data_IF_844328273733
#
_entry.id   IF_844328273733
#
_cell.length_a   1.000
_cell.length_b   1.000
_cell.length_c   1.000
_cell.angle_alpha   90.00
_cell.angle_beta   90.00
_cell.angle_gamma   90.00
#
_symmetry.space_group_name_H-M   'P 1'
#
loop_
_entity.id
_entity.type
_entity.pdbx_description
1 polymer ?
#
# COMPACT_ATOMS: atom_id res chain seq x y z
N UNK A 1 39.97 15.01 45.86
CA UNK A 1 40.09 14.20 47.49
C UNK A 1 39.10 12.81 46.86
N UNK A 2 40.22 12.42 47.15
CA UNK A 2 39.60 10.86 47.21
C UNK A 2 38.73 9.71 46.25
N UNK A 3 39.31 8.79 45.98
CA UNK A 3 39.35 7.67 45.06
C UNK A 3 39.41 6.90 45.77
N UNK A 4 38.06 5.99 46.06
CA UNK A 4 38.03 4.78 46.57
C UNK A 4 38.07 3.33 45.31
N UNK A 5 39.04 2.92 45.41
CA UNK A 5 39.02 1.67 44.74
C UNK A 5 38.65 0.60 45.35
N UNK A 6 37.37 -0.08 45.03
CA UNK A 6 36.88 -1.63 45.65
C UNK A 6 37.08 -2.73 44.53
N UNK A 7 38.42 -3.74 45.00
CA UNK A 7 38.81 -4.90 44.91
C UNK A 7 38.04 -5.91 45.41
N UNK A 8 37.52 -7.12 44.60
CA UNK A 8 36.95 -8.12 44.69
C UNK A 8 37.66 -9.16 44.97
N UNK A 9 38.26 -9.93 45.81
CA UNK A 9 39.03 -11.33 45.54
C UNK A 9 38.22 -12.41 45.31
N UNK A 10 38.59 -13.09 44.81
CA UNK A 10 37.86 -14.53 44.41
C UNK A 10 38.45 -15.45 45.10
N UNK A 11 38.17 -16.29 45.99
CA UNK A 11 38.48 -17.43 46.80
C UNK A 11 37.38 -18.72 46.14
N UNK A 12 38.99 -19.56 45.36
CA UNK A 12 38.36 -20.80 45.35
C UNK A 12 38.55 -21.67 46.38
N UNK A 13 37.64 -22.25 46.50
CA UNK A 13 37.13 -23.27 47.79
C UNK A 13 37.41 -24.82 47.13
N UNK A 14 38.25 -25.79 47.19
CA UNK A 14 38.54 -26.64 46.87
C UNK A 14 37.97 -27.80 47.99
N UNK A 15 37.49 -28.78 47.75
CA UNK A 15 36.50 -29.41 48.87
C UNK A 15 36.77 -30.91 48.00
N UNK A 16 37.86 -31.82 48.56
CA UNK A 16 37.50 -33.07 48.68
C UNK A 16 36.77 -33.87 49.51
N UNK A 17 35.88 -35.09 48.88
CA UNK A 17 34.98 -35.93 50.25
C UNK A 17 35.26 -37.26 49.41
N UNK A 18 35.73 -37.55 50.10
CA UNK A 18 35.41 -39.13 49.94
C UNK A 18 34.01 -40.08 49.87
N UNK A 19 34.41 -41.05 49.24
CA UNK A 19 33.52 -42.20 49.49
C UNK A 19 32.79 -43.00 50.55
N UNK A 20 31.83 -43.57 50.48
CA UNK A 20 31.29 -44.81 51.07
C UNK A 20 30.25 -45.56 50.47
N UNK A 21 30.04 -46.72 49.92
CA UNK A 21 29.42 -47.20 49.27
C UNK A 21 27.65 -47.85 50.42
N UNK A 22 26.91 -47.37 50.03
CA UNK A 22 25.73 -48.42 50.22
C UNK A 22 25.04 -48.66 49.33
N UNK A 23 24.52 -50.01 48.88
CA UNK A 23 24.35 -50.50 47.76
C UNK A 23 22.78 -50.25 47.96
N UNK A 24 21.75 -49.84 47.52
CA UNK A 24 20.58 -49.90 47.74
C UNK A 24 19.46 -49.53 46.86
N UNK A 25 18.28 -50.77 46.30
CA UNK A 25 17.44 -50.85 45.12
C UNK A 25 16.53 -49.36 45.04
N UNK A 26 17.55 -48.23 44.87
CA UNK A 26 16.44 -47.37 45.19
C UNK A 26 16.51 -46.51 42.58
N UNK A 27 15.63 -46.46 42.59
CA UNK A 27 15.36 -46.21 41.20
C UNK A 27 16.24 -44.47 40.66
N UNK A 28 17.20 -44.61 40.23
CA UNK A 28 18.18 -43.83 39.83
C UNK A 28 17.30 -42.23 39.33
N UNK A 29 17.47 -41.41 40.16
CA UNK A 29 16.76 -40.13 39.59
C UNK A 29 17.78 -39.33 39.01
N UNK A 30 18.43 -38.88 37.72
CA UNK A 30 19.16 -38.33 37.13
C UNK A 30 18.63 -36.89 37.38
N UNK A 31 19.48 -36.32 38.86
CA UNK A 31 19.39 -34.42 39.15
C UNK A 31 19.50 -33.86 38.65
N UNK A 32 19.57 -34.12 37.32
CA UNK A 32 19.68 -33.02 36.02
C UNK A 32 18.69 -32.95 35.01
N UNK A 33 17.60 -33.66 34.26
CA UNK A 33 16.86 -33.34 33.32
C UNK A 33 17.49 -32.65 32.23
N UNK A 34 17.85 -33.13 31.40
CA UNK A 34 18.43 -32.41 30.41
C UNK A 34 17.28 -31.54 29.70
N UNK A 35 17.24 -30.51 30.15
CA UNK A 35 16.02 -29.37 29.38
C UNK A 35 15.90 -29.70 27.87
N UNK A 36 14.62 -29.87 27.75
CA UNK A 36 14.58 -30.14 26.24
C UNK A 36 15.03 -29.23 25.80
N UNK A 37 15.60 -29.21 24.29
CA UNK A 37 16.36 -28.26 23.33
C UNK A 37 15.01 -27.46 22.61
N UNK A 38 15.29 -26.01 23.03
CA UNK A 38 14.45 -25.58 22.56
C UNK A 38 14.22 -25.91 21.24
N UNK A 39 12.35 -25.97 21.25
CA UNK A 39 11.67 -26.09 19.74
C UNK A 39 12.30 -25.21 18.49
N UNK A 40 12.59 -26.41 17.47
CA UNK A 40 13.39 -25.25 16.42
C UNK A 40 12.38 -24.04 15.93
N UNK A 41 12.90 -22.74 16.25
CA UNK A 41 12.05 -21.30 16.36
C UNK A 41 12.08 -21.07 14.35
N UNK A 42 10.46 -21.46 14.68
CA UNK A 42 9.98 -21.78 12.97
C UNK A 42 11.06 -20.30 12.09
N UNK A 43 11.65 -21.18 11.01
CA UNK A 43 12.10 -19.99 10.02
C UNK A 43 10.76 -19.25 9.50
N UNK A 44 11.28 -17.73 9.40
CA UNK A 44 10.36 -17.01 8.89
C UNK A 44 9.30 -17.67 7.43
N UNK A 45 8.28 -17.93 7.38
CA UNK A 45 7.70 -18.47 6.51
C UNK A 45 8.32 -16.99 4.85
N UNK A 46 8.77 -17.71 4.03
CA UNK A 46 9.67 -17.03 2.97
C UNK A 46 8.26 -16.36 2.24
N UNK A 47 7.87 -15.37 2.27
CA UNK A 47 6.39 -15.21 0.75
C UNK A 47 6.58 -15.30 -0.14
N UNK A 48 6.00 -16.36 -0.45
CA UNK A 48 6.07 -17.02 -2.02
C UNK A 48 6.11 -15.96 -2.76
N UNK A 49 7.21 -15.93 -4.22
CA UNK A 49 7.31 -14.86 -5.54
C UNK A 49 6.28 -15.12 -6.19
N UNK A 50 5.41 -13.76 -6.22
CA UNK A 50 4.21 -13.76 -7.64
C UNK A 50 4.63 -13.54 -9.18
N UNK A 51 3.62 -13.83 -9.63
CA UNK A 51 3.69 -13.73 -11.68
C UNK A 51 2.08 -13.85 -11.76
N UNK A 52 1.95 -13.62 -12.74
CA UNK A 52 0.56 -13.65 -13.51
C UNK A 52 0.44 -14.48 -14.61
N UNK A 53 -0.65 -15.78 -14.58
CA UNK A 53 -1.18 -16.12 -15.12
C UNK A 53 -2.42 -16.49 -15.35
N UNK A 54 -2.76 -15.89 -16.80
CA UNK A 54 -4.14 -15.49 -17.40
C UNK A 54 -4.58 -14.41 -16.37
N UNK A 55 -5.91 -14.45 -16.00
CA UNK A 55 -6.18 -13.27 -15.13
C UNK A 55 -5.55 -13.26 -13.67
N UNK A 56 -4.85 -14.02 -13.62
CA UNK A 56 -4.50 -14.64 -11.61
C UNK A 56 -3.51 -14.08 -12.07
N UNK A 57 -3.06 -13.56 -10.16
CA UNK A 57 -2.12 -13.21 -9.58
C UNK A 57 -2.19 -15.27 -8.92
N UNK A 58 -0.19 -15.97 -9.46
CA UNK A 58 0.03 -16.47 -9.40
C UNK A 58 1.31 -17.21 -8.19
N UNK A 59 1.36 -18.03 -7.03
CA UNK A 59 2.18 -18.36 -6.39
C UNK A 59 3.18 -19.22 -7.32
N UNK A 60 4.16 -20.20 -6.50
CA UNK A 60 5.17 -20.87 -7.30
C UNK A 60 4.68 -22.34 -7.55
N UNK A 61 3.55 -22.47 -6.42
CA UNK A 61 2.64 -23.65 -6.27
C UNK A 61 1.22 -23.77 -7.41
N UNK A 62 1.41 -23.06 -8.00
CA UNK A 62 0.20 -22.81 -8.97
C UNK A 62 -1.02 -22.06 -8.26
N UNK A 63 -1.35 -21.94 -6.80
CA UNK A 63 -2.68 -21.39 -5.85
C UNK A 63 -2.67 -20.04 -6.45
N UNK A 64 -4.06 -19.61 -6.83
CA UNK A 64 -4.30 -18.29 -6.83
C UNK A 64 -4.71 -17.41 -5.82
N UNK A 65 -3.99 -16.08 -5.93
CA UNK A 65 -3.37 -15.26 -4.49
C UNK A 65 -4.25 -14.33 -5.02
N UNK A 66 -5.05 -13.26 -4.14
CA UNK A 66 -6.05 -12.19 -4.14
C UNK A 66 -5.12 -11.46 -2.82
N UNK A 67 -4.95 -9.96 -2.83
CA UNK A 67 -3.91 -9.01 -1.79
C UNK A 67 -4.67 -8.19 -1.33
N UNK A 68 -4.69 -8.47 0.41
CA UNK A 68 -5.43 -6.87 0.95
C UNK A 68 -4.62 -6.00 1.53
N UNK A 69 -4.88 -4.93 1.48
CA UNK A 69 -4.31 -4.44 2.23
C UNK A 69 -4.15 -2.95 2.37
N UNK A 70 -3.50 -2.17 2.17
CA UNK A 70 -3.47 -0.43 2.59
C UNK A 70 -2.25 0.03 1.43
N UNK A 71 -2.55 1.42 1.37
CA UNK A 71 -1.62 2.21 1.16
C UNK A 71 -1.15 3.12 1.95
N UNK A 72 0.32 3.69 1.77
CA UNK A 72 0.20 5.07 2.61
C UNK A 72 1.62 6.12 2.10
N UNK A 73 1.91 6.69 2.52
CA UNK A 73 2.68 7.87 1.43
C UNK A 73 4.07 8.40 3.01
N UNK A 74 4.79 7.76 2.86
CA UNK A 74 6.02 8.13 3.95
C UNK A 74 6.36 10.01 3.97
N UNK A 75 4.75 10.30 3.97
CA UNK A 75 4.84 12.12 4.27
C UNK A 75 4.09 12.31 5.66
N UNK A 76 4.91 13.48 6.74
CA UNK A 76 4.06 13.73 7.45
C UNK A 76 2.94 14.43 7.78
N UNK A 77 2.39 15.34 6.73
CA UNK A 77 1.12 15.42 6.46
C UNK A 77 0.33 14.23 6.53
N UNK A 78 0.50 13.32 5.33
CA UNK A 78 -0.37 12.09 5.49
C UNK A 78 -0.66 11.16 6.57
N UNK A 79 0.71 11.32 7.49
CA UNK A 79 0.71 10.38 8.65
C UNK A 79 0.56 10.58 9.65
N UNK A 80 0.04 12.45 9.56
CA UNK A 80 -0.41 12.63 10.81
C UNK A 80 0.13 13.33 11.63
N UNK A 81 1.66 13.92 10.88
CA UNK A 81 2.47 14.66 12.14
C UNK A 81 3.23 13.55 13.39
N UNK A 82 3.02 12.42 12.80
CA UNK A 82 3.56 11.14 14.29
C UNK A 82 4.67 11.17 14.15
N UNK A 83 5.33 11.62 13.06
CA UNK A 83 6.97 11.45 12.94
C UNK A 83 7.64 12.60 12.65
N UNK A 84 7.05 13.62 12.77
CA UNK A 84 7.69 14.88 11.92
C UNK A 84 6.47 16.19 12.79
N UNK A 85 7.42 17.82 12.59
CA UNK A 85 6.84 18.78 12.79
C UNK A 85 6.19 19.51 11.84
N UNK A 86 4.90 19.82 12.00
CA UNK A 86 4.07 20.62 10.19
C UNK A 86 4.93 21.99 10.41
N UNK A 87 5.66 22.43 11.14
CA UNK A 87 6.55 23.77 11.32
C UNK A 87 8.18 23.91 10.74
N UNK A 88 8.66 22.46 10.19
CA UNK A 88 9.73 22.15 9.56
C UNK A 88 9.65 22.00 8.39
N UNK A 89 9.17 22.98 7.70
CA UNK A 89 9.33 22.08 5.97
C UNK A 89 10.36 21.34 5.57
N UNK A 90 10.49 21.09 4.74
CA UNK A 90 11.78 20.51 3.86
C UNK A 90 12.79 19.92 5.10
N UNK A 91 13.08 20.61 6.07
CA UNK A 91 14.31 19.98 7.34
C UNK A 91 14.09 18.57 7.63
N UNK A 92 12.92 17.84 7.51
CA UNK A 92 12.38 17.31 7.79
C UNK A 92 12.71 15.85 6.93
N UNK A 93 12.79 15.84 5.72
CA UNK A 93 12.83 15.24 4.50
C UNK A 93 14.33 15.11 3.88
N UNK A 94 15.06 14.78 4.99
CA UNK A 94 16.42 13.79 5.37
C UNK A 94 16.97 12.88 6.09
N UNK A 95 18.01 12.35 5.77
CA UNK A 95 18.33 11.28 5.88
C UNK A 95 17.80 11.15 7.85
N UNK A 96 17.92 11.76 8.71
CA UNK A 96 17.32 11.54 10.23
C UNK A 96 15.93 11.54 10.23
N UNK A 97 15.32 12.52 8.77
CA UNK A 97 13.76 12.22 9.14
C UNK A 97 13.44 10.93 8.13
N UNK A 98 14.08 10.49 7.62
CA UNK A 98 14.25 9.02 6.57
C UNK A 98 14.20 7.71 8.31
N UNK A 99 15.11 8.05 9.11
CA UNK A 99 15.25 7.62 10.07
C UNK A 99 14.18 7.22 10.90
N UNK A 100 13.69 8.44 11.13
CA UNK A 100 12.16 9.03 12.17
C UNK A 100 11.13 8.09 11.40
N UNK A 101 11.01 8.39 10.25
CA UNK A 101 9.62 7.54 9.04
C UNK A 101 10.26 6.04 9.26
N UNK A 102 11.37 5.43 9.07
CA UNK A 102 11.43 4.25 9.10
C UNK A 102 11.18 3.18 10.57
N UNK A 103 11.39 4.11 11.94
CA UNK A 103 10.90 3.67 13.17
C UNK A 103 9.41 3.79 13.37
N UNK A 104 8.40 4.51 12.22
CA UNK A 104 6.82 5.03 12.52
C UNK A 104 6.39 3.83 11.46
N UNK A 105 6.81 3.77 10.34
CA UNK A 105 6.54 2.26 9.87
C UNK A 105 6.93 1.21 10.08
N UNK A 106 7.74 0.80 11.23
CA UNK A 106 7.82 -0.52 11.79
C UNK A 106 6.81 -0.79 12.78
N UNK A 107 6.15 0.28 13.56
CA UNK A 107 5.32 -0.37 14.05
C UNK A 107 3.99 0.06 13.21
N UNK A 108 3.67 0.84 12.12
CA UNK A 108 2.62 0.54 11.40
C UNK A 108 2.37 -0.65 10.55
N UNK A 109 3.94 -1.58 10.25
CA UNK A 109 3.61 -2.65 9.61
C UNK A 109 3.57 -3.78 10.54
N UNK A 110 3.76 -3.97 12.00
CA UNK A 110 3.28 -4.70 13.05
C UNK A 110 1.57 -4.75 13.46
N UNK A 111 1.54 -3.47 12.88
CA UNK A 111 -0.38 -3.35 13.47
C UNK A 111 -0.60 -3.97 12.28
N UNK A 112 -0.53 -3.81 10.47
CA UNK A 112 -0.81 -4.04 9.33
C UNK A 112 -0.67 -6.05 9.10
N UNK A 113 0.12 -6.55 10.04
CA UNK A 113 0.29 -7.99 10.04
C UNK A 113 -0.82 -8.19 11.17
N UNK A 114 -1.20 -7.82 12.43
CA UNK A 114 -2.02 -8.31 12.76
C UNK A 114 -3.23 -8.26 12.37
N UNK A 115 -3.42 -7.26 11.58
CA UNK A 115 -4.67 -6.80 10.71
C UNK A 115 -4.99 -7.34 9.46
N UNK A 116 -4.06 -8.87 9.41
CA UNK A 116 -4.07 -9.61 8.35
C UNK A 116 -3.83 -8.98 6.97
N UNK A 117 -2.98 -7.90 6.62
CA UNK A 117 -2.53 -7.11 5.55
C UNK A 117 -1.56 -8.25 4.62
N UNK A 118 -1.93 -8.36 3.28
CA UNK A 118 -0.77 -8.81 2.33
C UNK A 118 0.19 -8.38 1.35
N UNK A 119 -0.51 -6.90 1.22
CA UNK A 119 -0.11 -6.31 0.17
C UNK A 119 0.08 -4.56 0.99
N UNK A 120 1.59 -4.15 0.62
CA UNK A 120 1.23 -2.52 0.94
C UNK A 120 1.67 -1.28 -0.32
N UNK A 121 0.90 -0.62 -0.36
CA UNK A 121 0.91 0.01 -1.74
C UNK A 121 2.07 1.97 -1.22
N UNK A 122 3.16 1.47 -1.75
CA UNK A 122 4.32 2.05 -1.26
C UNK A 122 4.24 3.44 -1.97
N UNK A 123 3.84 4.79 -1.44
CA UNK A 123 4.11 6.06 -2.29
C UNK A 123 5.76 6.75 -2.28
N UNK A 124 6.21 6.73 -3.26
CA UNK A 124 7.41 7.72 -3.75
C UNK A 124 6.81 9.37 -3.84
N UNK A 125 7.03 9.81 -2.53
CA UNK A 125 6.41 11.21 -2.81
C UNK A 125 7.29 12.26 -2.88
N UNK A 126 7.28 13.04 -3.80
CA UNK A 126 7.61 14.12 -3.65
C UNK A 126 8.37 15.12 -2.86
N UNK A 127 7.87 15.19 -1.31
CA UNK A 127 8.72 15.68 -0.75
C UNK A 127 10.02 14.82 -0.48
N UNK A 128 10.14 13.93 -0.72
CA UNK A 128 11.50 13.28 -0.77
C UNK A 128 12.62 13.08 -1.97
N UNK A 129 11.70 13.58 -3.33
CA UNK A 129 12.25 13.55 -4.59
C UNK A 129 12.54 14.38 -5.16
N UNK A 130 11.90 15.54 -4.97
CA UNK A 130 12.19 17.51 -5.46
C UNK A 130 13.13 17.92 -4.77
N UNK A 131 13.68 18.51 -5.48
CA UNK A 131 14.81 19.26 -4.70
C UNK A 131 14.35 20.22 -3.44
N UNK A 132 15.08 20.64 -2.06
CA UNK A 132 14.49 20.95 -1.01
C UNK A 132 14.50 22.80 -1.50
N UNK A 133 13.12 23.12 -1.20
CA UNK A 133 13.16 24.70 -1.25
C UNK A 133 11.82 24.94 -0.07
N UNK A 134 12.22 26.34 0.58
CA UNK A 134 11.35 26.56 1.63
C UNK A 134 9.94 26.96 1.40
N UNK A 135 9.51 26.91 0.04
CA UNK A 135 8.10 27.25 -0.27
C UNK A 135 7.18 26.04 -0.32
N UNK A 136 8.03 24.52 0.37
CA UNK A 136 6.83 23.82 0.71
C UNK A 136 5.72 23.85 1.53
N UNK A 137 4.01 24.13 0.88
CA UNK A 137 3.30 23.96 1.81
C UNK A 137 2.67 22.71 1.86
N UNK A 138 1.73 22.72 3.30
CA UNK A 138 1.45 21.72 3.69
C UNK A 138 -0.10 21.19 2.95
N UNK A 139 -0.72 20.32 2.50
CA UNK A 139 -1.71 20.20 1.97
C UNK A 139 -2.77 20.81 3.38
N UNK A 140 -3.99 20.97 3.06
CA UNK A 140 -4.78 21.52 4.22
C UNK A 140 -4.41 23.45 4.63
N UNK A 141 -3.69 23.65 4.06
CA UNK A 141 -3.80 25.10 3.98
C UNK A 141 -4.74 25.94 2.98
N UNK A 142 -5.32 26.36 3.61
CA UNK A 142 -6.21 27.27 3.12
C UNK A 142 -6.77 26.79 1.76
N UNK A 143 -7.50 25.77 1.40
CA UNK A 143 -8.09 25.40 0.23
C UNK A 143 -7.21 24.81 -1.19
N UNK A 144 -5.58 24.91 -0.71
CA UNK A 144 -4.63 24.74 -1.93
C UNK A 144 -4.38 23.11 -1.75
N UNK A 145 -5.40 21.75 -0.94
CA UNK A 145 -5.13 20.64 -0.95
C UNK A 145 -4.11 19.84 -2.12
N UNK A 146 -4.18 19.75 -3.35
CA UNK A 146 -3.00 19.08 -4.30
C UNK A 146 -2.12 20.11 -4.21
N UNK A 147 -2.19 20.95 -4.32
CA UNK A 147 -0.55 22.01 -4.62
C UNK A 147 0.26 22.48 -3.20
N UNK A 148 -0.79 22.48 -2.39
CA UNK A 148 0.20 22.22 -0.80
C UNK A 148 0.30 21.44 -0.29
N UNK A 149 0.00 20.08 -0.52
CA UNK A 149 1.01 19.11 -0.70
C UNK A 149 2.27 19.10 -1.16
N UNK A 150 2.42 19.73 -2.02
CA UNK A 150 3.75 19.32 -3.23
C UNK A 150 3.24 17.67 -3.57
N UNK A 151 2.21 17.23 -3.59
CA UNK A 151 1.82 15.67 -4.11
C UNK A 151 1.76 16.00 -5.61
N UNK A 152 1.02 17.11 -6.43
CA UNK A 152 1.04 17.12 -7.62
C UNK A 152 2.21 17.95 -8.29
N UNK A 153 3.51 18.19 -7.20
CA UNK A 153 4.62 19.43 -7.89
C UNK A 153 5.60 18.57 -7.61
N UNK A 154 5.75 18.15 -9.38
CA UNK A 154 7.12 17.39 -9.98
C UNK A 154 8.27 18.36 -10.52
N UNK A 155 8.23 19.85 -10.75
CA UNK A 155 8.55 20.52 -11.13
C UNK A 155 10.08 20.35 -10.75
N UNK A 156 10.59 20.48 -9.45
CA UNK A 156 11.88 20.24 -8.90
C UNK A 156 12.55 18.99 -8.42
N UNK A 157 11.72 17.66 -9.55
CA UNK A 157 12.28 16.09 -9.11
C UNK A 157 13.38 15.96 -10.02
N UNK A 158 14.43 15.75 -8.67
CA UNK A 158 15.68 15.57 -8.91
C UNK A 158 15.86 14.17 -8.64
N UNK A 159 16.50 13.77 -9.81
CA UNK A 159 16.85 12.28 -10.48
C UNK A 159 17.92 11.45 -8.67
N UNK A 160 18.92 12.23 -8.50
CA UNK A 160 19.99 11.83 -7.74
C UNK A 160 19.28 11.76 -5.99
N UNK A 161 18.09 12.31 -5.55
CA UNK A 161 17.13 12.35 -4.58
C UNK A 161 16.46 11.23 -4.61
N UNK A 162 15.63 10.83 -5.81
CA UNK A 162 15.19 9.62 -6.07
C UNK A 162 16.64 8.52 -5.43
N UNK A 163 17.83 8.55 -6.23
CA UNK A 163 18.65 7.53 -6.31
C UNK A 163 19.06 7.46 -4.49
N UNK A 164 19.29 8.38 -3.72
CA UNK A 164 19.42 8.62 -2.82
C UNK A 164 18.69 7.93 -1.54
N UNK A 165 17.13 8.71 -1.91
CA UNK A 165 16.12 8.48 -0.84
C UNK A 165 15.81 6.52 -1.63
N UNK A 166 15.68 5.70 -2.70
CA UNK A 166 15.54 4.75 -2.25
C UNK A 166 16.15 3.89 -1.69
N UNK A 167 17.71 4.54 -1.31
CA UNK A 167 18.59 3.28 -0.57
C UNK A 167 18.38 3.59 0.66
N UNK A 168 18.22 4.74 1.52
CA UNK A 168 18.11 5.50 2.55
C UNK A 168 16.73 4.96 3.44
N UNK A 169 15.43 5.41 2.62
CA UNK A 169 13.91 4.97 2.88
C UNK A 169 13.27 4.02 1.97
N UNK A 170 13.12 4.09 1.11
CA UNK A 170 12.19 3.55 0.07
C UNK A 170 12.21 2.09 -0.02
N UNK A 171 13.44 1.11 -0.31
CA UNK A 171 13.55 0.19 -0.54
C UNK A 171 13.59 -0.17 1.50
N UNK A 172 14.04 0.23 2.38
CA UNK A 172 14.25 0.28 3.57
C UNK A 172 12.88 -0.38 3.69
N UNK A 173 11.85 0.50 3.58
CA UNK A 173 10.27 0.59 3.55
C UNK A 173 9.97 -0.82 3.07
N UNK A 174 10.05 -0.75 2.28
CA UNK A 174 9.80 -2.11 1.08
C UNK A 174 10.60 -3.58 1.70
N UNK A 175 11.40 -3.68 2.17
CA UNK A 175 12.36 -4.57 2.88
C UNK A 175 11.39 -4.92 4.51
N UNK A 176 10.94 -3.93 4.17
CA UNK A 176 10.26 -4.23 6.19
C UNK A 176 8.94 -4.80 6.09
N UNK A 177 8.33 -4.28 5.04
CA UNK A 177 6.86 -4.39 4.58
C UNK A 177 7.41 -5.94 4.10
N UNK A 178 8.08 -6.39 3.66
CA UNK A 178 8.14 -7.69 3.16
C UNK A 178 8.19 -8.76 4.43
N UNK A 179 9.28 -8.16 5.15
CA UNK A 179 9.83 -8.86 6.61
C UNK A 179 7.89 -9.09 7.57
N UNK A 180 7.14 -8.24 7.44
CA UNK A 180 6.04 -8.35 7.82
C UNK A 180 5.00 -8.94 6.66
N UNK A 181 5.41 -9.86 5.74
CA UNK A 181 4.78 -10.74 4.99
C UNK A 181 3.64 -9.95 4.07
N UNK A 182 3.97 -9.04 3.76
CA UNK A 182 2.98 -7.96 2.71
C UNK A 182 4.27 -8.16 1.49
N UNK A 183 3.61 -8.32 0.16
CA UNK A 183 3.58 -7.47 -0.81
C UNK A 183 3.72 -5.92 -0.51
N UNK A 184 4.45 -5.41 -2.23
CA UNK A 184 4.97 -4.35 -2.25
C UNK A 184 4.26 -3.54 -3.38
N UNK A 185 3.45 -2.81 -3.83
CA UNK A 185 3.07 -2.33 -4.56
C UNK A 185 3.66 -0.61 -4.99
N UNK A 186 4.68 -0.47 -5.48
CA UNK A 186 5.29 0.67 -5.38
C UNK A 186 4.92 1.49 -6.65
N UNK A 187 4.19 2.85 -6.27
CA UNK A 187 3.78 4.41 -6.96
C UNK A 187 4.76 5.40 -7.66
N UNK A 188 4.94 5.63 -8.16
CA UNK A 188 5.76 6.85 -8.78
C UNK A 188 5.44 8.27 -7.87
N UNK A 189 6.34 9.15 -8.22
CA UNK A 189 6.16 10.27 -7.44
C UNK A 189 4.96 11.23 -7.98
N UNK A 190 4.05 11.47 -7.41
CA UNK A 190 3.54 12.49 -7.45
C UNK A 190 2.08 12.22 -8.03
N UNK A 191 1.08 12.99 -8.69
CA UNK A 191 -0.12 12.75 -9.38
C UNK A 191 -0.40 13.03 -11.22
N UNK A 192 -0.90 12.32 -11.86
CA UNK A 192 -0.71 12.85 -13.54
C UNK A 192 -1.55 14.15 -13.40
N UNK A 193 -0.45 14.91 -14.34
CA UNK A 193 -1.06 16.14 -14.96
C UNK A 193 -2.68 15.77 -15.19
N UNK A 194 -3.72 16.72 -15.36
CA UNK A 194 -5.36 16.42 -15.82
C UNK A 194 -5.18 16.11 -17.37
N UNK A 195 -4.32 16.70 -18.16
CA UNK A 195 -4.14 16.73 -19.64
C UNK A 195 -2.51 16.00 -20.12
N UNK A 196 -2.84 14.33 -20.63
CA UNK A 196 -1.83 13.87 -20.86
C UNK A 196 -1.09 13.68 -22.35
N UNK A 197 -0.37 13.65 -23.07
CA UNK A 197 -0.53 13.51 -24.08
C UNK A 197 1.22 12.57 -24.51
N UNK A 198 0.62 11.60 -25.57
CA UNK A 198 2.12 10.97 -26.06
C UNK A 198 2.99 11.69 -26.06
N UNK A 199 4.44 11.20 -26.17
CA UNK A 199 5.62 12.10 -25.62
C UNK A 199 5.52 13.76 -25.06
N UNK A 200 5.01 13.78 -24.52
CA UNK A 200 5.29 14.75 -22.95
C UNK A 200 6.12 14.68 -22.59
N UNK A 201 6.36 15.89 -21.52
CA UNK A 201 7.05 15.83 -20.65
C UNK A 201 6.84 15.22 -19.29
N UNK A 202 6.07 14.60 -18.94
CA UNK A 202 5.37 13.75 -17.65
C UNK A 202 5.51 12.12 -18.42
N UNK A 203 5.33 11.57 -19.88
CA UNK A 203 6.29 10.46 -19.70
C UNK A 203 7.43 10.69 -19.76
N UNK A 204 8.14 11.25 -20.25
CA UNK A 204 9.57 11.66 -20.09
C UNK A 204 10.39 11.28 -18.49
N UNK A 205 9.78 11.99 -17.85
CA UNK A 205 9.58 11.63 -16.02
C UNK A 205 9.58 10.15 -15.54
N UNK A 206 8.25 9.99 -16.26
CA UNK A 206 8.20 8.69 -15.42
C UNK A 206 8.89 7.40 -16.09
N UNK A 207 9.46 8.20 -17.74
CA UNK A 207 10.30 7.00 -18.10
C UNK A 207 11.94 7.16 -16.87
N UNK A 208 12.12 8.29 -16.43
CA UNK A 208 13.04 8.46 -15.79
C UNK A 208 13.19 8.11 -14.44
N UNK A 209 12.08 8.33 -13.80
CA UNK A 209 11.58 7.44 -12.24
C UNK A 209 12.04 5.83 -12.58
N UNK A 210 11.52 5.28 -13.17
CA UNK A 210 11.41 3.72 -13.73
C UNK A 210 12.49 3.21 -13.81
N UNK A 211 13.26 4.06 -15.36
CA UNK A 211 14.86 3.77 -15.42
C UNK A 211 15.20 3.65 -14.29
N UNK A 212 15.61 4.67 -13.46
CA UNK A 212 16.28 4.49 -11.90
C UNK A 212 16.01 3.49 -10.95
N UNK A 213 14.85 2.99 -10.71
CA UNK A 213 13.98 2.35 -10.29
C UNK A 213 14.20 0.67 -9.90
N UNK A 214 14.02 0.63 -11.41
CA UNK A 214 14.37 -0.82 -12.03
C UNK A 214 15.72 -1.22 -12.12
N UNK A 215 16.56 -0.36 -12.02
CA UNK A 215 18.04 -0.98 -12.03
C UNK A 215 18.72 -1.46 -10.70
N UNK A 216 18.27 -0.87 -9.45
CA UNK A 216 17.79 -1.22 -8.41
C UNK A 216 18.42 -2.84 -7.88
N UNK A 217 19.44 -3.20 -7.58
CA UNK A 217 19.82 -4.76 -7.21
C UNK A 217 18.57 -5.37 -6.87
N UNK A 218 18.34 -4.48 -5.74
CA UNK A 218 17.15 -4.38 -4.41
C UNK A 218 15.86 -5.26 -5.01
N UNK A 219 15.78 -4.37 -5.99
CA UNK A 219 14.28 -4.16 -7.11
C UNK A 219 14.07 -5.44 -7.85
N UNK A 220 15.18 -5.56 -8.89
CA UNK A 220 15.52 -6.92 -9.24
C UNK A 220 15.14 -8.65 -8.55
N UNK A 221 16.06 -8.46 -7.34
CA UNK A 221 16.27 -9.50 -6.45
C UNK A 221 14.68 -9.97 -5.87
N UNK A 222 14.31 -9.11 -5.90
CA UNK A 222 12.78 -9.27 -4.90
C UNK A 222 11.67 -8.88 -6.06
N UNK A 223 11.75 -9.16 -7.41
CA UNK A 223 10.63 -8.87 -8.17
C UNK A 223 9.60 -9.62 -8.43
N UNK A 224 9.99 -11.05 -7.47
CA UNK A 224 7.88 -11.63 -7.09
C UNK A 224 7.48 -10.51 -6.04
N UNK A 225 7.95 -10.17 -5.74
CA UNK A 225 7.42 -9.48 -3.91
C UNK A 225 7.30 -8.10 -4.28
N UNK A 226 8.01 -7.38 -4.93
CA UNK A 226 7.99 -6.12 -5.57
C UNK A 226 7.05 -5.98 -7.02
N UNK A 227 6.23 -4.94 -7.42
CA UNK A 227 5.53 -4.60 -8.60
C UNK A 227 5.85 -2.79 -8.53
N UNK A 228 5.19 -2.90 -9.49
CA UNK A 228 4.97 -1.28 -10.21
C UNK A 228 3.99 -0.72 -10.82
N UNK A 229 3.45 0.19 -10.03
CA UNK A 229 2.11 0.86 -10.62
C UNK A 229 2.91 1.89 -11.60
N UNK A 230 2.49 2.18 -12.78
CA UNK A 230 3.09 2.82 -13.56
C UNK A 230 2.70 4.74 -13.76
N UNK A 231 2.02 4.63 -13.01
CA UNK A 231 1.30 6.00 -13.29
C UNK A 231 0.61 6.38 -12.18
N UNK A 232 0.22 7.59 -11.38
CA UNK A 232 -1.08 7.88 -10.08
C UNK A 232 -2.28 8.83 -10.85
N UNK A 233 -3.44 8.23 -11.14
CA UNK A 233 -4.01 8.58 -11.71
C UNK A 233 -4.20 9.30 -12.57
N UNK A 234 -4.18 9.14 -13.88
CA UNK A 234 -3.98 9.84 -15.15
C UNK A 234 -5.35 10.07 -15.99
N UNK A 235 -6.17 11.28 -16.14
CA UNK A 235 -7.41 11.68 -16.39
C UNK A 235 -7.74 11.42 -18.07
N UNK A 236 -7.02 12.32 -18.55
CA UNK A 236 -7.56 12.79 -19.80
C UNK A 236 -5.92 12.48 -20.82
N UNK A 237 -6.07 11.30 -21.45
CA UNK A 237 -4.95 11.04 -22.25
C UNK A 237 -5.00 11.33 -24.04
N UNK A 238 -4.15 11.39 -24.60
CA UNK A 238 -4.07 12.27 -26.12
C UNK A 238 -3.24 11.64 -27.04
N UNK A 239 -3.20 11.09 -28.24
CA UNK A 239 -2.13 10.93 -28.53
C UNK A 239 -1.08 11.92 -29.33
N UNK A 240 -0.16 11.81 -29.77
CA UNK A 240 0.96 12.32 -29.93
C UNK A 240 0.62 13.53 -31.04
N UNK A 241 -0.33 13.36 -31.68
CA UNK A 241 -0.91 14.79 -32.23
C UNK A 241 -1.92 15.35 -31.94
N UNK A 242 -1.80 15.29 -30.54
CA UNK A 242 -2.87 16.07 -29.40
C UNK A 242 -4.27 15.95 -29.80
N UNK A 243 -4.70 14.52 -30.20
CA UNK A 243 -6.04 13.96 -30.52
C UNK A 243 -6.57 12.79 -29.89
N UNK A 244 -7.96 12.74 -29.45
CA UNK A 244 -8.61 11.51 -28.92
C UNK A 244 -8.25 10.03 -29.56
N UNK A 245 -7.57 8.83 -29.17
CA UNK A 245 -7.50 8.11 -29.80
C UNK A 245 -7.26 6.45 -28.54
N UNK A 246 -7.70 5.79 -29.15
CA UNK A 246 -8.10 4.25 -28.69
C UNK A 246 -6.49 3.64 -28.23
N UNK A 247 -6.05 4.17 -28.86
CA UNK A 247 -4.62 3.44 -28.93
C UNK A 247 -3.66 4.00 -27.52
N UNK A 248 -3.79 5.48 -27.32
CA UNK A 248 -3.35 6.02 -26.67
C UNK A 248 -2.70 6.01 -25.16
N UNK A 249 -2.80 5.26 -24.55
CA UNK A 249 -2.85 4.48 -23.05
C UNK A 249 -1.89 3.81 -23.74
N UNK A 250 -1.92 2.91 -24.50
CA UNK A 250 -0.88 1.63 -25.10
C UNK A 250 0.16 2.60 -25.29
N UNK A 251 0.01 3.50 -26.44
CA UNK A 251 1.42 4.17 -26.72
C UNK A 251 2.08 4.74 -25.73
N UNK A 252 1.53 5.34 -24.61
CA UNK A 252 2.03 5.73 -23.62
C UNK A 252 2.64 4.82 -22.80
N UNK A 253 2.16 4.26 -22.11
CA UNK A 253 2.82 3.27 -21.08
C UNK A 253 3.63 2.15 -21.54
N UNK A 254 3.18 1.97 -22.75
CA UNK A 254 4.14 0.86 -23.40
C UNK A 254 5.46 0.84 -23.53
N UNK A 255 6.18 2.20 -24.26
CA UNK A 255 7.37 2.87 -23.83
C UNK A 255 7.86 2.50 -22.64
N UNK A 256 7.03 2.78 -21.43
CA UNK A 256 7.75 2.82 -20.06
C UNK A 256 7.78 1.38 -19.29
N UNK A 257 6.81 0.68 -19.42
CA UNK A 257 6.93 -1.20 -20.00
C UNK A 257 8.38 -1.43 -20.25
N UNK A 258 8.75 -1.56 -21.56
CA UNK A 258 9.68 -1.35 -22.55
C UNK A 258 11.20 -1.32 -21.84
N UNK A 259 11.14 -0.23 -20.95
CA UNK A 259 12.10 0.27 -20.44
C UNK A 259 12.46 -0.22 -19.23
N UNK A 260 11.66 -0.25 -18.49
CA UNK A 260 11.90 -1.58 -17.51
C UNK A 260 12.33 -2.76 -17.50
N UNK A 261 11.26 -3.61 -18.32
CA UNK A 261 11.93 -4.72 -18.92
C UNK A 261 13.49 -5.24 -19.52
N UNK A 262 13.85 -4.04 -20.18
CA UNK A 262 14.94 -4.09 -20.90
C UNK A 262 16.14 -3.77 -19.51
N UNK A 263 15.46 -2.90 -18.46
CA UNK A 263 16.30 -3.12 -17.43
C UNK A 263 16.43 -4.49 -16.21
N UNK A 264 15.69 -5.35 -16.60
CA UNK A 264 15.92 -6.45 -16.38
C UNK A 264 14.72 -7.12 -15.39
N UNK A 265 13.98 -5.83 -14.94
CA UNK A 265 13.14 -6.06 -14.18
C UNK A 265 12.17 -6.91 -14.35
N UNK A 266 11.41 -8.48 -13.74
CA UNK A 266 10.88 -9.83 -14.23
C UNK A 266 9.25 -9.55 -13.31
N UNK A 267 9.07 -8.25 -12.76
CA UNK A 267 7.85 -8.41 -11.07
C UNK A 267 6.61 -8.03 -12.05
N UNK A 268 5.62 -7.97 -11.40
CA UNK A 268 4.53 -7.69 -11.83
C UNK A 268 4.68 -5.99 -12.52
N UNK A 269 3.64 -5.29 -13.22
CA UNK A 269 3.97 -3.83 -13.84
C UNK A 269 2.06 -3.78 -13.85
N UNK A 270 1.87 -3.13 -13.01
CA UNK A 270 0.24 -2.47 -13.19
C UNK A 270 0.11 -0.95 -13.81
N UNK A 271 -0.45 -1.18 -14.88
CA UNK A 271 -0.86 -0.29 -16.06
C UNK A 271 -1.99 0.28 -15.68
N UNK A 272 -1.90 1.92 -15.58
CA UNK A 272 -3.45 2.68 -14.89
C UNK A 272 -4.13 2.93 -15.95
N UNK A 273 -5.68 3.29 -15.90
CA UNK A 273 -6.41 3.35 -17.11
C UNK A 273 -7.00 5.17 -16.94
N UNK A 274 -7.28 6.00 -17.59
CA UNK A 274 -7.81 7.58 -17.76
C UNK A 274 -8.92 7.29 -16.41
N UNK A 275 -9.52 8.70 -16.48
CA UNK A 275 -10.40 9.04 -15.72
C UNK A 275 -10.57 8.76 -14.04
N UNK A 276 -9.23 9.32 -13.76
CA UNK A 276 -8.49 8.80 -12.37
C UNK A 276 -8.41 7.39 -11.92
N UNK A 277 -7.90 6.33 -13.07
CA UNK A 277 -7.84 5.17 -13.05
C UNK A 277 -9.15 4.12 -12.84
N UNK A 278 -10.63 5.08 -13.56
CA UNK A 278 -11.45 4.27 -13.40
C UNK A 278 -11.89 4.02 -14.89
N UNK A 279 -11.13 3.95 -16.17
CA UNK A 279 -11.55 3.62 -17.41
C UNK A 279 -10.64 3.02 -18.41
N UNK A 280 -10.59 1.93 -18.10
CA UNK A 280 -9.58 0.96 -19.31
C UNK A 280 -10.22 0.12 -20.11
N UNK A 281 -11.20 1.08 -21.08
CA UNK A 281 -11.59 0.42 -22.19
C UNK A 281 -10.90 0.02 -23.67
N UNK A 282 -9.89 1.09 -23.83
CA UNK A 282 -8.73 1.17 -24.64
C UNK A 282 -8.50 -0.60 -24.68
N UNK A 283 -7.10 -0.78 -23.94
CA UNK A 283 -6.66 -1.91 -23.22
C UNK A 283 -7.75 -3.00 -23.64
N UNK A 284 -8.72 -3.14 -23.87
CA UNK A 284 -9.46 -4.36 -24.82
C UNK A 284 -9.06 -4.75 -26.30
N UNK A 285 -8.54 -3.40 -26.72
CA UNK A 285 -8.25 -3.64 -28.20
C UNK A 285 -6.78 -3.46 -28.57
N UNK A 286 -6.42 -2.39 -27.00
CA UNK A 286 -4.81 -2.10 -27.31
C UNK A 286 -4.03 -2.19 -25.90
N UNK A 287 -3.96 -3.92 -25.71
CA UNK A 287 -4.09 -4.30 -24.03
C UNK A 287 -2.10 -3.72 -24.19
N UNK A 288 -1.36 -3.33 -22.60
CA UNK A 288 -0.20 -3.58 -22.53
C UNK A 288 0.74 -5.00 -22.95
N UNK A 289 1.58 -4.70 -23.40
CA UNK A 289 2.50 -6.12 -24.17
C UNK A 289 3.22 -6.69 -23.48
N UNK A 290 3.51 -8.15 -22.81
CA UNK A 290 4.50 -8.30 -22.14
C UNK A 290 4.25 -9.22 -21.21
N UNK A 291 5.02 -9.93 -20.24
CA UNK A 291 4.53 -10.46 -19.29
C UNK A 291 4.28 -10.41 -17.98
N UNK A 292 3.94 -10.64 -17.20
CA UNK A 292 3.39 -10.08 -15.69
C UNK A 292 3.16 -8.96 -15.61
N UNK A 293 1.78 -8.50 -16.54
CA UNK A 293 1.53 -7.42 -16.38
C UNK A 293 -0.11 -7.45 -15.69
N UNK A 294 -0.95 -6.75 -15.22
CA UNK A 294 -1.72 -6.80 -14.21
C UNK A 294 -2.07 -5.02 -14.48
N UNK A 295 -3.98 -4.59 -14.06
CA UNK A 295 -4.00 -3.16 -14.01
C UNK A 295 -4.85 -2.27 -12.64
N UNK A 296 -4.41 -1.42 -12.51
CA UNK A 296 -4.43 -0.66 -11.49
C UNK A 296 -5.52 0.40 -11.33
N UNK A 297 -6.61 -0.09 -10.79
CA UNK A 297 -7.67 0.90 -10.48
C UNK A 297 -7.84 1.59 -9.47
N UNK A 298 -8.82 2.48 -9.41
CA UNK A 298 -9.38 2.92 -8.25
C UNK A 298 -10.97 2.84 -8.33
N UNK A 299 -11.66 2.89 -6.78
CA UNK A 299 -13.13 2.76 -6.88
C UNK A 299 -13.57 3.34 -5.74
N UNK A 300 -14.19 4.97 -6.00
CA UNK A 300 -14.73 5.59 -4.86
C UNK A 300 -16.36 5.36 -5.23
N UNK A 301 -16.62 5.72 -4.07
CA UNK A 301 -17.85 5.90 -3.99
C UNK A 301 -18.80 6.68 -5.31
N UNK A 302 -19.73 6.43 -5.82
CA UNK A 302 -20.22 6.88 -7.00
C UNK A 302 -19.91 6.70 -8.42
N UNK A 303 -18.57 6.34 -8.62
CA UNK A 303 -17.94 5.15 -9.65
C UNK A 303 -18.86 3.79 -9.39
N UNK A 304 -19.05 3.58 -11.45
CA UNK A 304 -19.30 2.00 -11.66
C UNK A 304 -20.82 1.99 -10.87
N UNK A 305 -21.49 3.04 -10.54
CA UNK A 305 -23.43 3.20 -11.00
C UNK A 305 -23.59 3.31 -9.53
N UNK A 306 -22.67 2.97 -8.82
CA UNK A 306 -22.61 2.52 -7.28
C UNK A 306 -22.70 4.10 -6.32
N UNK A 307 -23.67 4.54 -5.71
CA UNK A 307 -23.32 5.13 -4.65
C UNK A 307 -24.84 5.11 -3.17
N UNK A 308 -24.48 5.49 -2.09
CA UNK A 308 -25.16 5.16 -1.34
C UNK A 308 -26.89 5.86 -1.24
N UNK A 309 -26.65 6.89 -2.12
CA UNK A 309 -27.86 7.52 -2.80
C UNK A 309 -28.55 6.73 -3.63
N UNK A 310 -27.69 6.01 -4.39
CA UNK A 310 -28.38 5.20 -5.29
C UNK A 310 -28.93 3.86 -5.01
N UNK A 311 -28.42 3.73 -4.23
CA UNK A 311 -28.69 1.91 -3.33
C UNK A 311 -30.14 2.47 -2.51
N UNK A 312 -30.27 3.61 -1.94
CA UNK A 312 -31.71 4.10 -1.55
C UNK A 312 -32.83 4.76 -2.04
N UNK A 313 -32.57 4.99 -3.65
CA UNK A 313 -33.38 5.20 -3.99
C UNK A 313 -34.21 4.03 -5.01
N UNK A 314 -32.96 2.97 -5.35
CA UNK A 314 -33.86 1.47 -6.01
C UNK A 314 -33.79 0.36 -4.68
N UNK A 315 -33.93 1.25 -3.61
CA UNK A 315 -34.39 0.19 -2.15
C UNK A 315 -34.62 -1.51 -2.77
N UNK A 316 -32.97 -2.00 -3.62
CA UNK A 316 -33.35 -2.77 -3.64
C UNK A 316 -31.32 -3.39 -3.74
N UNK A 317 -31.04 -3.80 -2.82
CA UNK A 317 -29.50 -4.09 -2.98
C UNK A 317 -28.63 -5.14 -3.74
N UNK A 318 -29.58 -6.03 -3.97
CA UNK A 318 -29.03 -6.85 -5.08
C UNK A 318 -29.09 -6.63 -5.94
N UNK A 319 -29.58 -5.56 -6.57
CA UNK A 319 -29.88 -4.88 -8.10
C UNK A 319 -29.36 -3.71 -8.22
N UNK A 320 -28.77 -3.18 -6.69
CA UNK A 320 -27.32 -2.41 -6.65
C UNK A 320 -26.23 -2.98 -7.08
N UNK A 321 -25.87 -4.23 -6.89
CA UNK A 321 -24.86 -5.01 -6.82
C UNK A 321 -24.57 -5.70 -8.17
N UNK A 322 -25.57 -6.10 -8.88
CA UNK A 322 -25.67 -6.36 -10.03
C UNK A 322 -25.42 -5.21 -10.93
N UNK A 323 -25.75 -3.75 -10.92
CA UNK A 323 -25.61 -2.81 -11.32
C UNK A 323 -24.01 -2.24 -11.03
N UNK A 324 -23.34 -2.79 -10.04
CA UNK A 324 -22.02 -2.12 -9.80
C UNK A 324 -21.24 -3.40 -10.63
N UNK A 325 -21.50 -4.30 -10.21
CA UNK A 325 -20.77 -5.62 -11.32
C UNK A 325 -20.88 -5.31 -12.74
N UNK A 326 -22.14 -5.04 -13.54
CA UNK A 326 -21.93 -4.52 -14.61
C UNK A 326 -21.13 -3.67 -15.08
N UNK A 327 -21.16 -1.95 -14.79
CA UNK A 327 -20.28 -0.97 -14.65
C UNK A 327 -19.16 -1.17 -14.70
N UNK A 328 -18.70 -1.89 -13.62
CA UNK A 328 -17.29 -2.05 -13.30
C UNK A 328 -16.81 -3.03 -14.37
N UNK A 329 -17.44 -3.91 -15.16
CA UNK A 329 -17.46 -4.98 -16.43
C UNK A 329 -17.15 -3.45 -17.43
N UNK A 330 -17.94 -3.10 -17.39
CA UNK A 330 -17.68 -2.01 -18.84
C UNK A 330 -17.00 -1.27 -18.88
N UNK A 331 -16.17 -0.79 -17.73
CA UNK A 331 -15.21 0.04 -17.35
C UNK A 331 -13.91 -0.47 -17.56
N UNK A 332 -13.69 -1.55 -16.70
CA UNK A 332 -12.96 -2.14 -16.31
C UNK A 332 -12.73 -3.75 -17.03
N UNK A 333 -12.89 -3.46 -18.89
CA UNK A 333 -12.90 -4.79 -19.25
C UNK A 333 -11.52 -6.02 -19.14
N UNK A 334 -10.81 -5.49 -18.51
CA UNK A 334 -9.23 -6.13 -18.64
C UNK A 334 -9.41 -7.26 -17.31
N UNK A 335 -10.46 -6.77 -16.15
CA UNK A 335 -10.41 -8.17 -15.55
C UNK A 335 -10.86 -9.31 -15.80
N UNK A 336 -11.38 -9.37 -17.14
CA UNK A 336 -11.69 -10.81 -17.46
C UNK A 336 -10.31 -11.30 -18.40
N UNK A 337 -9.21 -10.79 -18.35
CA UNK A 337 -7.88 -11.77 -19.23
C UNK A 337 -6.71 -11.13 -18.13
N UNK A 338 -6.95 -10.31 -17.11
CA UNK A 338 -5.39 -10.15 -16.37
C UNK A 338 -5.90 -9.81 -14.89
N UNK A 339 -4.83 -9.97 -13.85
CA UNK A 339 -5.20 -9.75 -12.35
C UNK A 339 -5.23 -8.18 -12.40
N UNK A 340 -6.32 -7.61 -11.63
CA UNK A 340 -6.22 -6.13 -10.96
C UNK A 340 -6.49 -6.00 -9.37
N UNK A 341 -5.71 -4.92 -9.75
CA UNK A 341 -5.40 -4.35 -8.11
C UNK A 341 -6.34 -3.12 -8.23
N UNK A 342 -7.04 -3.06 -6.96
CA UNK A 342 -7.57 -1.66 -7.07
C UNK A 342 -7.17 -0.87 -5.44
N UNK A 343 -6.04 -0.11 -6.53
CA UNK A 343 -5.13 0.89 -5.36
C UNK A 343 -5.15 1.75 -4.69
N UNK A 344 -6.66 2.96 -4.41
CA UNK A 344 -7.29 3.36 -4.07
C UNK A 344 -9.06 3.09 -3.63
N UNK A 345 -8.99 2.50 -2.38
CA UNK A 345 -10.91 2.92 -2.36
C UNK A 345 -11.13 3.21 -0.42
N UNK A 346 -12.02 4.00 -0.44
CA UNK A 346 -12.01 4.13 1.13
C UNK A 346 -13.19 4.79 1.36
N UNK A 347 -14.18 4.14 2.82
CA UNK A 347 -15.55 4.71 3.00
C UNK A 347 -15.77 5.18 4.42
N UNK A 348 -16.31 5.86 4.84
CA UNK A 348 -16.52 6.02 6.45
C UNK A 348 -18.06 6.29 6.81
N UNK A 349 -18.15 6.66 8.09
CA UNK A 349 -19.56 7.29 8.45
C UNK A 349 -19.79 8.38 8.16
N UNK A 350 -21.21 9.15 7.94
CA UNK A 350 -21.92 10.23 7.88
C UNK A 350 -20.89 10.83 9.08
N UNK A 351 -20.44 12.50 8.88
CA UNK A 351 -20.02 13.16 10.05
C UNK A 351 -21.00 14.33 9.91
N UNK A 352 -21.71 14.71 11.18
CA UNK A 352 -22.82 15.52 10.71
C UNK A 352 -21.98 16.97 10.92
N UNK A 353 -22.73 17.78 10.17
CA UNK A 353 -21.89 19.58 9.98
C UNK A 353 -21.04 19.45 9.32
N UNK A 354 -20.33 18.92 9.09
CA UNK A 354 -19.38 18.42 7.70
C UNK A 354 -20.04 18.75 6.72
N UNK A 355 -19.51 19.21 5.78
CA UNK A 355 -20.63 19.55 3.93
C UNK A 355 -19.77 20.81 3.08
N UNK A 356 -19.89 20.85 2.28
CA UNK A 356 -19.87 21.62 1.19
C UNK A 356 -21.00 22.54 0.53
N UNK A 357 -20.61 23.72 -0.36
CA UNK A 357 -21.67 24.15 -1.00
C UNK A 357 -21.57 23.70 -2.37
N UNK A 358 -22.29 23.24 -3.08
CA UNK A 358 -22.50 22.92 -4.75
C UNK A 358 -22.53 23.68 -5.22
N UNK A 359 -22.76 23.98 -6.40
CA UNK A 359 -22.62 24.50 -7.38
C UNK A 359 -23.48 25.52 -7.76
N UNK A 360 -24.79 24.86 -7.07
CA UNK A 360 -26.16 26.16 -6.80
C UNK A 360 -25.83 26.63 -5.41
N UNK A 361 -24.57 26.50 -4.77
CA UNK A 361 -25.16 27.51 -3.43
C UNK A 361 -25.69 26.52 -2.47
N UNK A 362 -26.06 25.28 -2.38
CA UNK A 362 -26.34 24.88 -1.55
C UNK A 362 -25.79 24.16 -0.87
N UNK A 363 -25.72 24.09 0.96
CA UNK A 363 -25.30 23.26 1.69
C UNK A 363 -25.56 21.89 1.76
N UNK A 364 -24.72 20.93 1.30
CA UNK A 364 -24.51 19.42 0.99
C UNK A 364 -23.55 18.71 2.06
N UNK A 365 -24.50 18.38 3.26
CA UNK A 365 -23.33 17.46 4.11
C UNK A 365 -23.07 16.49 3.27
N UNK A 366 -21.60 16.40 3.72
CA UNK A 366 -20.48 15.81 3.63
C UNK A 366 -20.82 14.65 4.19
N UNK A 367 -20.98 13.27 3.71
CA UNK A 367 -20.39 12.33 4.32
C UNK A 367 -19.29 11.76 3.82
N UNK A 368 -18.36 11.13 4.27
CA UNK A 368 -17.10 11.14 4.74
C UNK A 368 -16.50 10.02 4.72
N UNK A 369 -15.34 9.63 3.19
CA UNK A 369 -13.97 9.18 4.04
C UNK A 369 -12.99 10.15 3.56
N UNK A 370 -11.87 9.66 3.22
CA UNK A 370 -10.76 10.45 3.30
C UNK A 370 -10.84 11.38 2.04
N UNK A 371 -10.82 10.75 0.71
CA UNK A 371 -10.75 11.61 -0.42
C UNK A 371 -11.98 11.23 -1.19
N UNK A 372 -13.15 10.81 -1.00
CA UNK A 372 -14.71 10.72 -1.75
C UNK A 372 -15.07 11.51 -0.31
N UNK A 373 -16.41 11.39 -0.87
CA UNK A 373 -17.65 11.98 -0.03
C UNK A 373 -18.44 10.99 0.39
N UNK A 374 -18.23 10.17 1.38
CA UNK A 374 -18.45 9.24 2.23
C UNK A 374 -19.60 8.52 1.99
N UNK A 375 -19.41 7.53 2.50
CA UNK A 375 -20.24 6.39 2.52
C UNK A 375 -20.60 5.53 3.56
N UNK A 376 -22.29 4.76 3.75
CA UNK A 376 -21.95 3.43 4.45
C UNK A 376 -22.02 2.09 4.16
N UNK A 377 -22.36 1.30 4.88
CA UNK A 377 -22.09 -0.50 4.70
C UNK A 377 -22.79 -0.88 3.27
N UNK A 378 -23.48 -0.08 2.94
CA UNK A 378 -24.52 -0.10 1.56
C UNK A 378 -23.39 0.02 0.63
N UNK A 379 -22.74 0.53 0.21
CA UNK A 379 -21.57 0.87 -1.27
C UNK A 379 -20.70 -0.16 -0.27
N UNK A 380 -20.02 -0.25 0.19
CA UNK A 380 -19.34 -1.19 0.78
C UNK A 380 -19.92 -2.70 0.47
N UNK A 381 -20.97 -3.11 0.64
CA UNK A 381 -21.76 -4.23 0.05
C UNK A 381 -21.91 -4.37 -1.03
N UNK A 382 -22.13 -3.79 -1.91
CA UNK A 382 -22.02 -3.69 -3.12
C UNK A 382 -20.72 -3.89 -3.96
N UNK A 383 -19.76 -3.23 -3.43
CA UNK A 383 -18.26 -3.34 -3.51
C UNK A 383 -17.81 -4.85 -2.44
N UNK A 384 -17.92 -5.18 -1.92
CA UNK A 384 -17.63 -6.58 -1.91
C UNK A 384 -18.10 -7.69 -2.77
N UNK A 385 -19.09 -7.30 -3.30
CA UNK A 385 -20.23 -7.91 -4.22
C UNK A 385 -19.05 -8.09 -5.39
N UNK A 386 -18.72 -7.07 -5.98
CA UNK A 386 -18.20 -7.32 -6.89
C UNK A 386 -16.75 -7.91 -7.05
N UNK A 387 -16.13 -7.25 -5.75
CA UNK A 387 -14.93 -8.24 -5.69
C UNK A 387 -14.77 -9.87 -5.70
N UNK A 388 -16.08 -10.30 -4.57
CA UNK A 388 -16.53 -11.99 -4.88
C UNK A 388 -17.03 -12.16 -6.27
N UNK A 389 -17.39 -11.68 -6.61
CA UNK A 389 -17.81 -11.95 -8.44
C UNK A 389 -16.86 -12.38 -9.32
N UNK A 390 -16.02 -10.99 -8.84
CA UNK A 390 -14.88 -10.76 -10.58
C UNK A 390 -13.39 -12.27 -10.01
N UNK A 391 -13.23 -12.56 -8.29
CA UNK A 391 -12.07 -13.20 -7.97
C UNK A 391 -11.47 -12.54 -7.84
N UNK A 392 -10.81 -11.87 -8.94
CA UNK A 392 -9.02 -12.15 -9.20
C UNK A 392 -8.38 -10.40 -8.98
N UNK A 393 -9.71 -9.62 -8.35
CA UNK A 393 -9.29 -8.55 -8.10
C UNK A 393 -8.40 -8.12 -6.20
N UNK A 394 -7.12 -8.08 -5.88
CA UNK A 394 -6.58 -7.56 -5.20
C UNK A 394 -7.07 -5.85 -4.50
N UNK A 395 -6.88 -5.21 -3.45
CA UNK A 395 -7.10 -4.02 -3.06
C UNK A 395 -6.34 -3.58 -1.63
N UNK A 396 -6.11 -2.20 -2.14
CA UNK A 396 -5.48 -1.48 -0.52
C UNK A 396 -6.16 -0.33 -0.75
N UNK A 397 -6.96 -0.03 0.82
CA UNK A 397 -7.32 1.06 0.78
C UNK A 397 -6.64 2.18 0.83
N UNK A 398 -7.34 3.60 0.98
CA UNK A 398 -6.76 4.35 0.53
C UNK A 398 -5.56 5.54 1.63
N UNK A 399 -5.32 4.58 2.75
CA UNK A 399 -4.65 4.57 4.19
C UNK A 399 -3.99 3.97 5.08
N UNK A 400 -3.52 3.70 6.19
CA UNK A 400 -3.01 3.21 7.07
C UNK A 400 -4.59 3.61 8.40
N UNK A 401 -4.61 4.93 8.42
CA UNK A 401 -5.41 5.79 9.07
C UNK A 401 -7.56 4.80 8.27
N UNK A 402 -7.12 4.16 7.58
CA UNK A 402 -8.83 4.10 7.12
C UNK A 402 -9.33 2.41 7.19
N UNK A 403 -7.88 1.90 7.87
CA UNK A 403 -8.24 0.13 8.21
C UNK A 403 -8.34 0.31 9.85
N UNK A 404 -7.00 1.14 10.26
CA UNK A 404 -7.01 0.69 11.86
C UNK A 404 -6.61 1.97 12.51
N UNK A 405 -6.99 1.83 13.76
CA UNK A 405 -6.95 3.23 14.54
C UNK A 405 -5.18 3.24 14.93
N UNK A 406 -4.59 3.98 14.07
CA UNK A 406 -2.84 4.40 14.07
C UNK A 406 -2.71 5.11 15.52
N UNK A 407 -3.37 5.70 16.13
CA UNK A 407 -3.15 6.65 17.35
C UNK A 407 -3.38 5.70 18.81
N UNK A 408 -4.41 4.63 18.79
CA UNK A 408 -3.99 3.28 19.90
C UNK A 408 -3.08 2.40 19.54
N UNK A 409 -3.05 2.02 18.08
CA UNK A 409 -1.27 1.18 18.03
C UNK A 409 -0.34 1.89 17.99
N UNK A 410 -0.42 3.21 18.00
CA UNK A 410 1.25 3.85 18.31
C UNK A 410 0.95 4.36 19.77
N UNK A 411 0.01 4.34 20.96
CA UNK A 411 -0.10 4.34 21.96
C UNK A 411 0.28 3.15 23.22
N UNK A 412 -0.20 1.89 23.08
CA UNK A 412 -0.07 0.62 23.34
C UNK A 412 -0.25 -0.66 22.65
N UNK A 413 0.17 -0.46 21.16
CA UNK A 413 0.20 -1.69 20.21
C UNK A 413 -0.85 -2.17 20.14
N UNK A 414 -2.22 -1.77 20.49
CA UNK A 414 -3.38 -2.49 20.17
C UNK A 414 -3.62 -2.05 18.52
N UNK A 415 -4.19 -3.05 17.99
CA UNK A 415 -5.02 -3.02 16.78
C UNK A 415 -6.86 -3.06 16.62
N UNK A 416 -7.42 -1.64 16.81
CA UNK A 416 -8.66 -1.78 16.18
C UNK A 416 -9.30 -1.05 15.16
N UNK A 417 -10.54 -1.75 14.91
CA UNK A 417 -10.47 -0.85 13.73
C UNK A 417 -10.55 1.32 13.61
N UNK A 418 -10.56 1.05 12.34
CA UNK A 418 -10.64 2.77 12.47
C UNK A 418 -12.05 3.24 12.29
N UNK A 419 -12.44 4.67 12.48
CA UNK A 419 -13.32 4.95 12.77
C UNK A 419 -14.67 4.67 13.69
N UNK A 420 -13.46 4.31 15.41
CA UNK A 420 -14.59 3.79 16.50
C UNK A 420 -15.20 2.39 16.11
N UNK A 421 -14.42 1.79 14.86
CA UNK A 421 -14.73 0.47 14.54
C UNK A 421 -16.53 -0.06 14.13
N UNK A 422 -16.91 1.37 13.57
CA UNK A 422 -18.31 1.22 13.02
C UNK A 422 -18.22 0.48 11.95
N UNK A 423 -19.25 -0.42 11.93
CA UNK A 423 -19.61 -1.48 11.43
C UNK A 423 -19.76 -1.08 10.24
N UNK A 424 -20.40 0.01 9.50
CA UNK A 424 -20.56 0.49 8.16
C UNK A 424 -19.08 1.43 7.34
N UNK A 425 -18.09 1.46 7.96
CA UNK A 425 -17.25 2.35 7.73
C UNK A 425 -15.95 0.98 7.25
N UNK A 426 -15.09 1.34 6.34
CA UNK A 426 -14.52 0.48 5.84
C UNK A 426 -13.25 -0.40 6.60
N UNK A 427 -13.01 0.65 8.00
CA UNK A 427 -12.09 -0.11 8.75
C UNK A 427 -12.54 -1.17 9.36
N UNK A 428 -13.20 -1.67 9.49
CA UNK A 428 -14.22 -2.99 10.45
C UNK A 428 -14.73 -3.82 9.50
N UNK A 429 -15.64 -3.23 7.83
CA UNK A 429 -15.43 -4.23 7.28
C UNK A 429 -14.09 -4.72 6.39
N UNK A 430 -13.13 -4.08 6.31
CA UNK A 430 -12.29 -4.74 5.58
C UNK A 430 -11.15 -5.49 6.76
N UNK A 431 -11.41 -5.15 7.83
CA UNK A 431 -10.67 -5.91 8.65
C UNK A 431 -11.15 -7.35 9.04
N UNK A 432 -12.10 -7.87 8.93
CA UNK A 432 -13.32 -9.03 8.80
C UNK A 432 -12.97 -9.47 7.48
N UNK A 433 -12.96 -9.07 6.73
CA UNK A 433 -12.85 -9.42 5.10
C UNK A 433 -11.18 -9.97 4.84
N UNK A 434 -10.46 -9.18 5.34
CA UNK A 434 -8.96 -9.68 5.40
C UNK A 434 -8.53 -10.73 6.65
N UNK A 435 -9.30 -10.70 7.44
CA UNK A 435 -9.51 -11.76 8.05
C UNK A 435 -9.75 -13.28 7.59
N UNK A 436 -10.65 -13.08 7.14
CA UNK A 436 -11.52 -13.86 5.57
C UNK A 436 -10.65 -14.68 4.74
N UNK A 437 -10.17 -13.59 4.02
CA UNK A 437 -9.40 -13.96 2.82
C UNK A 437 -8.12 -14.63 3.38
N UNK A 438 -7.09 -14.11 4.24
CA UNK A 438 -5.97 -14.91 5.02
C UNK A 438 -6.29 -16.08 5.38
N UNK A 439 -7.43 -16.52 5.89
CA UNK A 439 -7.94 -18.19 6.37
C UNK A 439 -8.06 -18.60 5.15
N UNK A 440 -8.39 -18.28 4.31
CA UNK A 440 -8.31 -19.16 2.11
C UNK A 440 -7.28 -19.20 2.15
N UNK A 441 -6.36 -18.82 2.06
CA UNK A 441 -4.72 -19.11 1.68
C UNK A 441 -4.08 -19.76 2.46
N UNK A 442 -4.10 -20.04 3.43
CA UNK A 442 -4.04 -21.32 4.66
C UNK A 442 -4.10 -23.08 4.29
N UNK A 443 -5.44 -23.28 3.17
CA UNK A 443 -6.27 -24.05 3.00
C UNK A 443 -6.11 -24.37 1.38
#
# INVERSE_FOLDING_TARGET
MKQRLFIFIFLIGIMTSCTTDVVDNGIIIDPNPEKPDPEPVPEPEILPSLHVEGKWLVDPQGNQVVLHGVMDTPNMYFNGWRWGSPWTNNTNYNDAGAKKCLDYFEKIFTGLEKAKCTVFRLHLDPAWTNDPDNSYVYAGSAGQAADASGEADISKFNPERLTHFLDTLYLNLAEKAMKHGMYVVVRPPGVCPGNLKVGDYYQQYLMTVWDIFSQQSFVKEHAGHISIELANEPVNLKNAQNKEDTKALHDYFQPIVDKIRANGFTGIIWAPGTGWQSNYKSYKTHPIEGDNIGYAVHDYTGWYGCSDESVDRDNNIEKSKEKKIKEFYNSVPVVDFAPVIITEVDWSPVKPGEGHYNEHGDWVESNYGTWSTGSTSKWGVCYKANLDHCGNISMTLSGTSCLIDVDQLLKDGSVVPAFGGEPEACGKACMDWYEEYYGKLKN
#
